data_IF_220548849022
#
_entry.id   IF_220548849022
#
_cell.length_a   1.000
_cell.length_b   1.000
_cell.length_c   1.000
_cell.angle_alpha   90.00
_cell.angle_beta   90.00
_cell.angle_gamma   90.00
#
_symmetry.space_group_name_H-M   'P 1'
#
loop_
_entity.id
_entity.type
_entity.pdbx_description
1 polymer ?
#
# COMPACT_ATOMS: atom_id res chain seq x y z
N UNK A 1 -5.87 -23.22 -7.71
CA UNK A 1 -5.42 -22.31 -6.59
C UNK A 1 -4.58 -21.06 -7.08
N UNK A 2 -4.84 -19.70 -6.49
CA UNK A 2 -4.05 -18.83 -6.90
C UNK A 2 -2.59 -19.14 -6.46
N UNK A 3 -1.58 -19.45 -7.63
CA UNK A 3 0.00 -19.98 -6.89
C UNK A 3 0.70 -17.94 -7.58
N UNK A 4 0.66 -17.05 -6.19
CA UNK A 4 1.33 -16.17 -7.04
C UNK A 4 3.08 -15.90 -6.82
N UNK A 5 3.44 -15.47 -7.63
CA UNK A 5 5.04 -15.49 -8.32
C UNK A 5 5.64 -13.88 -8.28
N UNK A 6 6.03 -13.85 -7.72
CA UNK A 6 6.67 -12.42 -7.56
C UNK A 6 8.18 -12.26 -7.85
N UNK A 7 8.84 -11.59 -8.92
CA UNK A 7 9.92 -10.78 -9.40
C UNK A 7 10.28 -10.55 -8.63
N UNK A 8 11.86 -10.17 -8.22
CA UNK A 8 12.38 -9.26 -7.35
C UNK A 8 13.67 -8.62 -7.80
N UNK A 9 14.19 -7.60 -7.17
CA UNK A 9 15.19 -6.93 -8.09
C UNK A 9 15.49 -5.37 -7.00
N UNK A 10 16.80 -4.65 -7.49
CA UNK A 10 16.83 -4.30 -6.40
C UNK A 10 17.80 -2.79 -6.93
N UNK A 11 17.38 -1.56 -6.25
CA UNK A 11 18.10 -0.90 -6.85
C UNK A 11 19.00 0.39 -5.52
N UNK A 12 20.38 0.45 -6.10
CA UNK A 12 21.00 1.35 -4.88
C UNK A 12 22.00 0.33 -4.81
N UNK A 13 23.13 0.38 -3.73
CA UNK A 13 24.20 0.04 -3.14
C UNK A 13 24.15 0.47 -1.60
N UNK A 14 25.02 -0.26 -1.31
CA UNK A 14 25.46 -0.47 -0.08
C UNK A 14 26.43 0.98 0.71
N UNK A 15 26.80 1.48 -0.10
CA UNK A 15 27.72 2.38 -0.02
C UNK A 15 27.44 3.61 1.06
N UNK A 16 27.78 4.64 2.19
CA UNK A 16 27.31 5.66 2.61
C UNK A 16 28.15 6.79 2.22
N UNK A 17 28.70 6.82 0.91
CA UNK A 17 29.22 7.82 0.14
C UNK A 17 27.88 8.63 -0.53
N UNK A 18 27.45 9.61 0.03
CA UNK A 18 26.00 9.81 -0.49
C UNK A 18 26.13 11.32 -1.69
N UNK A 19 27.06 11.66 -1.34
CA UNK A 19 27.60 12.63 -2.73
C UNK A 19 27.88 11.85 -4.29
N UNK A 20 28.15 10.76 -3.96
CA UNK A 20 28.61 10.02 -5.28
C UNK A 20 27.59 8.47 -5.67
N UNK A 21 27.00 8.12 -4.41
CA UNK A 21 26.44 6.38 -4.28
C UNK A 21 24.74 7.21 -4.38
N UNK A 22 23.84 6.14 -4.34
CA UNK A 22 22.88 6.10 -4.22
C UNK A 22 22.46 6.60 -2.68
N UNK A 23 21.04 7.54 -2.21
CA UNK A 23 20.93 8.15 -1.07
C UNK A 23 20.18 6.75 -0.43
N UNK A 24 19.18 5.60 -0.86
CA UNK A 24 18.37 4.73 -0.64
C UNK A 24 18.88 3.85 -1.23
N UNK A 25 18.23 2.44 -0.64
CA UNK A 25 18.89 1.00 -0.97
C UNK A 25 16.85 0.38 -1.37
N UNK A 26 16.71 0.34 -2.22
CA UNK A 26 15.29 -0.33 -2.63
C UNK A 26 15.33 -1.38 -3.21
N UNK A 27 14.26 -2.46 -2.65
CA UNK A 27 13.88 -4.09 -3.30
C UNK A 27 12.19 -3.83 -3.65
N UNK A 28 12.44 -3.99 -4.76
CA UNK A 28 11.20 -3.98 -5.79
C UNK A 28 11.07 -5.66 -5.98
N UNK A 29 9.58 -5.87 -6.11
CA UNK A 29 9.10 -7.13 -6.49
C UNK A 29 7.92 -6.62 -6.79
N UNK A 30 7.61 -7.61 -8.44
CA UNK A 30 6.46 -7.13 -8.93
C UNK A 30 5.91 -8.85 -8.87
N UNK A 31 4.45 -8.95 -8.53
CA UNK A 31 3.40 -10.02 -8.25
C UNK A 31 2.39 -10.38 -8.99
N UNK A 32 2.53 -11.61 -9.58
CA UNK A 32 1.54 -11.87 -10.50
C UNK A 32 1.04 -13.33 -10.31
N UNK A 33 -0.14 -13.55 -10.90
CA UNK A 33 -0.36 -14.88 -10.76
C UNK A 33 0.03 -16.14 -12.30
N UNK A 34 0.13 -17.06 -11.32
CA UNK A 34 1.12 -18.09 -12.20
C UNK A 34 0.50 -18.57 -14.04
N UNK A 35 -1.20 -18.26 -13.68
CA UNK A 35 -1.94 -18.64 -14.73
C UNK A 35 -1.50 -17.51 -15.83
N UNK A 36 -1.29 -15.61 -15.46
CA UNK A 36 -1.46 -14.98 -16.29
C UNK A 36 0.43 -15.44 -16.47
N UNK A 37 1.27 -15.69 -16.27
CA UNK A 37 2.66 -15.50 -16.62
C UNK A 37 2.84 -15.57 -18.46
N UNK A 38 2.42 -16.10 -18.52
CA UNK A 38 2.37 -16.65 -20.71
C UNK A 38 2.40 -15.41 -20.90
N UNK A 39 1.10 -14.69 -20.35
CA UNK A 39 0.43 -13.23 -21.40
C UNK A 39 1.26 -12.39 -20.54
N UNK A 40 1.78 -12.03 -19.59
CA UNK A 40 2.93 -10.99 -19.22
C UNK A 40 3.94 -10.80 -19.93
N UNK A 41 4.34 -12.58 -19.66
CA UNK A 41 5.87 -12.39 -20.79
C UNK A 41 5.52 -12.18 -22.29
N UNK A 42 4.32 -12.34 -22.99
CA UNK A 42 4.49 -11.94 -23.96
C UNK A 42 3.88 -10.44 -24.51
N UNK A 43 3.21 -9.76 -23.47
CA UNK A 43 3.61 -8.38 -23.22
C UNK A 43 5.10 -7.67 -23.01
N UNK A 44 5.45 -8.27 -22.30
CA UNK A 44 6.59 -7.71 -21.44
C UNK A 44 8.37 -7.70 -22.82
N UNK A 45 7.83 -8.64 -23.34
CA UNK A 45 8.76 -8.57 -24.98
C UNK A 45 8.27 -7.96 -25.83
N UNK A 46 6.69 -7.43 -26.18
CA UNK A 46 6.38 -6.58 -26.57
C UNK A 46 6.46 -5.45 -26.47
N UNK A 47 7.24 -4.97 -25.16
CA UNK A 47 8.02 -3.56 -24.48
C UNK A 47 9.19 -3.62 -25.25
N UNK A 48 9.93 -4.61 -24.76
CA UNK A 48 10.83 -5.00 -25.00
C UNK A 48 11.55 -4.86 -26.65
N UNK A 49 11.00 -4.97 -27.24
CA UNK A 49 10.88 -5.04 -28.69
C UNK A 49 10.44 -3.53 -28.83
N UNK A 50 9.68 -2.86 -28.23
CA UNK A 50 9.33 -1.31 -29.38
C UNK A 50 10.41 -0.67 -28.37
N UNK A 51 10.80 -0.94 -26.58
CA UNK A 51 11.72 0.58 -26.92
C UNK A 51 12.93 0.02 -26.60
N UNK A 52 13.53 -1.44 -26.56
CA UNK A 52 14.94 -1.43 -26.42
C UNK A 52 15.67 -2.73 -27.82
N UNK A 53 14.53 -2.85 -28.69
CA UNK A 53 14.77 -3.81 -29.87
C UNK A 53 15.22 -5.14 -29.41
N UNK A 54 16.51 -5.26 -29.38
CA UNK A 54 17.41 -6.53 -29.52
C UNK A 54 18.07 -6.41 -27.32
N UNK A 55 18.07 -5.48 -27.37
CA UNK A 55 18.46 -5.38 -25.68
C UNK A 55 17.62 -5.27 -24.57
N UNK A 56 18.43 -5.78 -23.45
CA UNK A 56 17.46 -6.47 -22.43
C UNK A 56 16.64 -5.00 -22.05
N UNK A 57 15.54 -4.67 -21.01
CA UNK A 57 15.19 -3.82 -20.12
C UNK A 57 16.12 -3.54 -18.84
N UNK A 58 16.79 -2.73 -19.39
CA UNK A 58 17.50 -1.94 -18.18
C UNK A 58 17.14 -0.64 -17.54
N UNK A 59 17.04 -0.06 -16.31
CA UNK A 59 16.60 1.04 -15.74
C UNK A 59 17.82 2.17 -15.98
N UNK A 60 18.89 1.50 -16.32
CA UNK A 60 19.79 2.05 -16.23
C UNK A 60 20.14 2.58 -17.70
N UNK A 61 19.76 1.74 -18.85
CA UNK A 61 19.65 2.43 -20.57
C UNK A 61 19.01 3.48 -20.67
N UNK A 62 18.03 3.79 -20.33
CA UNK A 62 17.14 4.62 -19.70
C UNK A 62 17.59 6.23 -18.87
N UNK A 63 18.13 5.89 -17.96
CA UNK A 63 19.08 6.97 -17.40
C UNK A 63 17.87 7.70 -16.83
N UNK A 64 18.06 8.90 -17.14
CA UNK A 64 17.42 10.41 -16.52
C UNK A 64 16.85 11.02 -17.89
N UNK A 65 16.22 9.97 -18.69
CA UNK A 65 15.28 10.82 -20.11
C UNK A 65 13.56 10.33 -19.24
N UNK A 66 13.09 11.32 -18.89
CA UNK A 66 12.01 11.15 -18.10
C UNK A 66 10.99 11.06 -19.41
N UNK A 67 11.05 11.55 -20.72
CA UNK A 67 10.18 10.83 -21.77
C UNK A 67 9.79 9.59 -22.24
N UNK A 68 11.14 8.87 -22.30
CA UNK A 68 11.04 7.59 -22.50
C UNK A 68 10.83 6.86 -21.48
N UNK A 69 11.30 7.10 -19.72
CA UNK A 69 10.37 6.59 -18.90
C UNK A 69 9.19 6.36 -18.67
N UNK A 70 8.34 7.51 -18.93
CA UNK A 70 6.88 7.88 -19.30
C UNK A 70 6.74 6.87 -20.02
N UNK A 71 6.75 6.88 -21.36
CA UNK A 71 5.96 5.70 -22.01
C UNK A 71 6.23 4.00 -21.80
N UNK A 72 7.14 3.73 -21.17
CA UNK A 72 7.55 2.45 -21.04
C UNK A 72 6.48 2.41 -19.74
N UNK A 73 6.44 3.12 -18.57
CA UNK A 73 5.73 3.14 -17.54
C UNK A 73 3.64 3.07 -18.00
N UNK A 74 3.51 4.03 -18.83
CA UNK A 74 1.90 3.68 -19.45
C UNK A 74 2.13 2.40 -20.17
N UNK A 75 2.99 1.68 -20.53
CA UNK A 75 2.62 0.44 -21.10
C UNK A 75 2.42 -0.78 -19.79
N UNK A 76 3.71 -0.55 -19.14
CA UNK A 76 3.58 -1.37 -17.60
C UNK A 76 2.65 -1.13 -17.20
N UNK A 77 1.79 -0.13 -16.97
CA UNK A 77 0.78 0.47 -16.62
C UNK A 77 -0.29 -0.03 -16.52
N UNK A 78 -0.16 -0.98 -18.27
CA UNK A 78 -1.78 -1.40 -18.38
C UNK A 78 -1.35 -2.88 -18.12
N UNK A 79 -0.40 -3.75 -17.91
CA UNK A 79 -0.22 -4.79 -17.56
C UNK A 79 -1.01 -5.52 -16.06
N UNK A 80 -1.29 -6.47 -16.09
CA UNK A 80 -2.29 -6.95 -14.60
C UNK A 80 -1.02 -7.59 -13.61
N UNK A 81 -0.38 -6.61 -12.93
CA UNK A 81 0.57 -6.64 -12.17
C UNK A 81 0.25 -6.04 -10.97
N UNK A 82 1.11 -6.68 -9.65
CA UNK A 82 0.81 -5.80 -8.64
C UNK A 82 2.48 -5.49 -8.13
N UNK A 83 2.56 -4.46 -7.58
CA UNK A 83 4.41 -3.74 -7.28
C UNK A 83 4.14 -3.65 -5.35
N UNK A 84 4.90 -4.56 -5.14
CA UNK A 84 5.47 -4.30 -3.84
C UNK A 84 7.12 -3.96 -3.40
N UNK A 85 7.27 -3.23 -2.53
CA UNK A 85 8.76 -2.41 -2.31
C UNK A 85 9.03 -2.22 -1.38
N UNK A 86 10.28 -1.99 -1.17
CA UNK A 86 10.96 -1.75 0.49
C UNK A 86 11.89 -1.01 0.55
N UNK A 87 12.04 0.46 0.54
CA UNK A 87 12.47 1.64 0.63
C UNK A 87 13.79 1.59 2.03
N UNK A 88 14.38 1.91 1.95
CA UNK A 88 15.41 2.04 3.08
C UNK A 88 16.56 3.24 2.60
N UNK A 89 15.93 4.07 3.83
CA UNK A 89 16.75 5.41 3.39
C UNK A 89 17.75 5.04 4.24
N UNK A 90 19.57 4.60 3.72
CA UNK A 90 20.75 4.86 4.31
C UNK A 90 20.85 5.96 5.53
N UNK A 91 20.67 7.02 5.11
CA UNK A 91 21.01 8.24 5.99
C UNK A 91 20.56 8.45 7.26
N UNK A 92 19.46 7.44 7.52
CA UNK A 92 18.94 7.35 8.66
C UNK A 92 19.02 5.93 9.79
N UNK A 93 20.01 5.01 8.89
CA UNK A 93 20.74 4.14 9.46
C UNK A 93 21.71 4.32 10.79
N UNK A 94 21.30 4.02 11.77
CA UNK A 94 22.81 4.97 12.68
C UNK A 94 23.37 3.31 13.50
N UNK A 95 24.18 2.72 12.99
CA UNK A 95 24.98 1.83 13.37
C UNK A 95 26.42 1.46 12.96
N UNK A 96 27.74 1.37 13.55
CA UNK A 96 28.73 0.65 12.97
C UNK A 96 28.38 -0.75 12.58
N UNK A 97 27.56 -1.27 12.69
CA UNK A 97 27.34 -2.56 11.81
C UNK A 97 27.01 -2.45 10.78
N UNK A 98 25.91 -1.31 10.55
CA UNK A 98 26.05 -1.41 8.82
C UNK A 98 26.91 -1.10 7.83
N UNK A 99 28.08 -0.65 8.65
CA UNK A 99 29.24 -0.35 7.31
C UNK A 99 30.11 -1.66 7.00
N UNK A 100 29.13 -2.75 7.23
CA UNK A 100 29.27 -4.12 7.01
C UNK A 100 28.60 -4.78 5.91
N UNK A 101 29.29 -4.83 5.06
CA UNK A 101 27.68 -5.46 3.60
C UNK A 101 27.27 -6.16 4.45
N UNK A 102 27.82 -7.64 4.72
CA UNK A 102 26.72 -8.87 5.10
C UNK A 102 25.72 -8.80 6.46
N UNK A 103 26.42 -7.40 7.20
CA UNK A 103 25.10 -7.22 8.53
C UNK A 103 23.99 -6.36 7.69
N UNK A 104 24.46 -5.62 6.90
CA UNK A 104 23.67 -4.45 5.74
C UNK A 104 22.49 -5.31 5.06
N UNK A 105 22.77 -5.99 4.80
CA UNK A 105 21.89 -7.27 3.45
C UNK A 105 21.23 -8.04 4.69
N UNK A 106 21.60 -8.66 5.49
CA UNK A 106 21.06 -9.65 6.72
C UNK A 106 19.74 -9.04 6.91
N UNK A 107 20.42 -7.44 7.51
CA UNK A 107 19.27 -6.59 8.34
C UNK A 107 17.94 -6.62 6.68
N UNK A 108 18.45 -5.99 5.70
CA UNK A 108 17.38 -5.78 4.57
C UNK A 108 16.36 -7.33 4.63
N UNK A 109 17.22 -8.19 4.23
CA UNK A 109 16.56 -9.70 4.05
C UNK A 109 15.57 -9.49 4.82
N UNK A 110 15.88 -9.78 6.36
CA UNK A 110 14.23 -9.39 7.34
C UNK A 110 13.41 -8.62 7.24
N UNK A 111 14.03 -7.41 6.83
CA UNK A 111 13.04 -7.03 6.98
C UNK A 111 11.70 -7.06 5.87
N UNK A 112 12.48 -7.28 4.33
CA UNK A 112 12.14 -7.87 3.32
C UNK A 112 11.09 -8.83 2.88
N UNK A 113 11.48 -9.73 3.99
CA UNK A 113 11.10 -11.33 4.43
C UNK A 113 9.81 -10.92 4.91
N UNK A 114 10.44 -10.22 5.88
CA UNK A 114 8.83 -10.15 7.23
C UNK A 114 7.79 -8.99 6.42
N UNK A 115 7.94 -8.19 5.60
CA UNK A 115 6.63 -7.66 4.76
C UNK A 115 6.17 -8.04 3.83
N UNK A 116 6.91 -9.25 2.99
CA UNK A 116 6.61 -9.95 1.72
C UNK A 116 5.76 -11.23 2.26
N UNK A 117 6.16 -11.82 3.01
CA UNK A 117 5.92 -13.07 3.37
C UNK A 117 4.66 -13.18 4.19
N UNK A 118 4.59 -11.84 5.46
CA UNK A 118 3.49 -11.48 5.86
C UNK A 118 2.34 -10.99 5.57
N UNK A 119 2.26 -10.35 3.96
CA UNK A 119 1.52 -10.06 3.35
C UNK A 119 1.18 -11.43 2.49
N UNK A 120 2.02 -12.02 2.10
CA UNK A 120 1.89 -13.30 0.83
C UNK A 120 2.38 -14.41 1.69
N UNK A 121 1.73 -15.28 2.29
CA UNK A 121 2.23 -16.51 2.81
C UNK A 121 2.68 -17.78 1.97
N UNK A 122 2.12 -17.81 0.36
CA UNK A 122 2.19 -18.84 -0.25
C UNK A 122 2.96 -18.26 -1.54
N UNK A 123 3.90 -17.35 -1.64
CA UNK A 123 4.45 -16.89 -2.36
C UNK A 123 5.53 -17.31 -3.27
N UNK A 124 5.46 -17.70 -4.50
CA UNK A 124 6.88 -17.68 -5.27
C UNK A 124 8.20 -17.01 -5.39
N UNK A 125 8.93 -17.23 -5.25
CA UNK A 125 10.11 -16.16 -5.43
C UNK A 125 10.96 -16.08 -6.63
N UNK A 126 11.35 -15.42 -7.61
CA UNK A 126 12.04 -15.56 -8.78
C UNK A 126 12.95 -14.51 -8.00
N UNK A 127 14.26 -14.42 -8.35
CA UNK A 127 15.26 -13.67 -8.80
C UNK A 127 16.14 -14.09 -9.68
N UNK A 128 17.45 -13.33 -9.67
CA UNK A 128 18.15 -13.58 -10.91
C UNK A 128 19.34 -13.58 -10.19
N UNK A 129 20.24 -14.77 -10.60
CA UNK A 129 21.60 -15.53 -10.06
C UNK A 129 23.00 -14.99 -10.72
N UNK A 130 22.98 -13.88 -11.98
CA UNK A 130 23.90 -13.47 -12.71
C UNK A 130 24.04 -12.21 -12.94
N UNK A 131 23.43 -11.06 -12.19
CA UNK A 131 23.50 -10.15 -11.67
C UNK A 131 24.95 -9.92 -11.37
N UNK A 132 24.88 -8.37 -10.71
CA UNK A 132 26.08 -8.47 -9.88
C UNK A 132 25.42 -7.96 -8.19
N UNK A 133 24.67 -8.46 -8.66
CA UNK A 133 23.24 -8.45 -7.41
C UNK A 133 23.70 -9.48 -6.19
N UNK A 134 24.55 -9.40 -5.26
CA UNK A 134 25.18 -10.05 -4.08
C UNK A 134 24.24 -10.38 -3.25
N UNK A 135 23.14 -9.28 -3.02
CA UNK A 135 22.15 -8.97 -2.15
C UNK A 135 20.66 -9.78 -2.77
N UNK A 136 20.38 -9.74 -3.80
CA UNK A 136 19.19 -10.87 -4.23
C UNK A 136 20.14 -12.54 -3.88
N UNK A 137 21.58 -12.77 -4.35
CA UNK A 137 21.44 -13.89 -3.57
C UNK A 137 21.57 -14.23 -2.02
N UNK A 138 21.77 -13.52 -1.40
CA UNK A 138 21.85 -13.85 -0.43
C UNK A 138 20.38 -13.91 0.11
N UNK A 139 19.58 -12.70 -0.21
CA UNK A 139 18.39 -13.11 0.16
C UNK A 139 17.85 -13.83 -0.36
N UNK A 140 17.85 -14.73 -1.33
CA UNK A 140 17.37 -16.13 -1.91
C UNK A 140 17.63 -17.43 -0.71
N UNK A 141 18.73 -17.49 -0.31
CA UNK A 141 19.65 -18.11 0.72
C UNK A 141 19.01 -17.92 2.01
N UNK A 142 18.96 -16.67 2.39
CA UNK A 142 18.04 -16.33 3.62
C UNK A 142 16.32 -16.60 3.77
N UNK A 143 15.84 -16.49 2.57
CA UNK A 143 14.24 -17.15 2.73
C UNK A 143 14.61 -18.55 2.56
N UNK A 144 15.54 -19.68 1.99
CA UNK A 144 15.44 -21.37 2.09
C UNK A 144 15.50 -21.38 3.32
N UNK A 145 16.62 -20.54 4.02
CA UNK A 145 16.95 -20.87 5.61
C UNK A 145 15.66 -20.61 6.58
N UNK A 146 14.90 -19.59 6.60
CA UNK A 146 14.04 -19.05 7.12
C UNK A 146 12.51 -19.44 7.36
N UNK A 147 12.37 -19.84 5.92
CA UNK A 147 11.26 -20.59 5.67
C UNK A 147 10.62 -21.99 5.48
N UNK A 148 10.82 -22.71 6.98
CA UNK A 148 10.59 -24.13 7.26
C UNK A 148 9.36 -24.33 6.77
N UNK A 149 9.41 -25.37 5.79
CA UNK A 149 8.29 -26.84 5.11
C UNK A 149 7.70 -27.27 6.72
N UNK A 150 6.51 -26.72 6.48
CA UNK A 150 5.43 -27.24 7.65
C UNK A 150 5.04 -28.38 7.06
N UNK A 151 4.15 -29.40 7.69
CA UNK A 151 3.44 -30.42 7.47
C UNK A 151 2.19 -30.14 6.68
N UNK A 152 1.33 -29.03 7.33
CA UNK A 152 0.09 -28.89 7.30
C UNK A 152 -0.02 -27.53 6.75
N UNK A 153 1.44 -26.99 5.71
CA UNK A 153 1.16 -25.42 5.49
C UNK A 153 2.01 -25.83 3.74
N UNK A 154 1.31 -26.35 3.15
CA UNK A 154 1.94 -26.39 1.60
C UNK A 154 2.83 -25.01 0.95
N UNK A 155 3.23 -24.80 1.51
CA UNK A 155 4.18 -23.27 0.89
C UNK A 155 4.86 -23.82 -0.17
N UNK A 156 4.43 -23.86 -1.40
CA UNK A 156 5.00 -24.71 -2.78
C UNK A 156 6.11 -23.26 -2.87
N UNK A 157 7.31 -23.43 -2.08
CA UNK A 157 8.39 -22.81 -2.67
C UNK A 157 9.42 -23.22 -3.45
N UNK A 158 9.30 -23.20 -4.65
CA UNK A 158 9.82 -23.47 -5.95
C UNK A 158 10.33 -22.15 -6.44
N UNK A 159 12.47 -22.32 -5.77
CA UNK A 159 12.65 -21.37 -6.62
C UNK A 159 13.47 -21.93 -7.78
N UNK A 160 12.40 -20.74 -8.53
CA UNK A 160 13.34 -21.19 -9.97
C UNK A 160 14.32 -20.59 -10.76
N UNK A 161 15.27 -21.02 -11.02
CA UNK A 161 16.59 -20.48 -11.70
C UNK A 161 15.67 -20.19 -13.34
N UNK A 162 15.37 -18.81 -13.33
CA UNK A 162 15.06 -18.55 -14.28
C UNK A 162 15.53 -17.56 -15.17
N UNK A 163 16.90 -18.05 -15.46
CA UNK A 163 17.57 -17.67 -16.98
C UNK A 163 16.96 -16.45 -17.57
N UNK A 164 17.42 -15.25 -17.68
CA UNK A 164 16.63 -14.88 -18.66
C UNK A 164 14.87 -14.23 -18.70
N UNK A 165 14.42 -14.24 -17.79
CA UNK A 165 13.03 -14.06 -17.16
C UNK A 165 13.10 -12.30 -17.88
N UNK A 166 12.33 -12.08 -18.87
CA UNK A 166 11.98 -10.52 -18.74
C UNK A 166 11.24 -10.00 -17.75
N UNK A 167 10.09 -10.65 -17.36
CA UNK A 167 9.36 -10.33 -16.01
C UNK A 167 10.30 -9.71 -14.84
N UNK A 168 11.78 -10.23 -14.54
CA UNK A 168 12.66 -10.38 -13.69
C UNK A 168 13.29 -8.47 -14.40
N UNK A 169 13.33 -8.11 -15.66
CA UNK A 169 13.84 -6.74 -16.16
C UNK A 169 13.07 -6.03 -15.95
N UNK A 170 11.25 -6.50 -16.08
CA UNK A 170 10.60 -5.34 -15.36
C UNK A 170 10.48 -5.30 -14.24
N UNK A 171 11.01 -6.31 -12.65
CA UNK A 171 11.37 -5.64 -11.75
C UNK A 171 12.13 -4.76 -11.70
N UNK A 172 13.74 -5.17 -12.44
CA UNK A 172 14.30 -3.79 -12.77
C UNK A 172 13.88 -2.42 -12.94
N UNK A 173 13.36 -2.76 -13.76
CA UNK A 173 13.03 -0.81 -14.20
C UNK A 173 12.03 -0.16 -13.34
N UNK A 174 10.99 -0.88 -12.61
CA UNK A 174 10.02 -0.76 -11.55
C UNK A 174 11.16 -0.31 -10.30
N UNK A 175 11.87 -0.82 -9.93
CA UNK A 175 13.21 -1.10 -8.88
C UNK A 175 13.80 0.64 -8.98
N UNK A 176 14.21 0.33 -10.39
CA UNK A 176 14.91 1.81 -10.65
C UNK A 176 14.01 3.19 -10.74
N UNK A 177 12.90 3.03 -11.27
CA UNK A 177 12.09 4.05 -11.34
C UNK A 177 11.49 4.58 -10.09
N UNK A 178 10.90 4.03 -9.05
CA UNK A 178 10.94 3.66 -7.54
C UNK A 178 12.26 4.41 -6.64
N UNK A 179 13.52 4.29 -7.47
CA UNK A 179 14.57 4.69 -7.03
C UNK A 179 15.13 5.56 -7.40
N UNK A 180 14.48 6.26 -8.65
CA UNK A 180 15.07 7.55 -9.12
C UNK A 180 13.79 8.99 -8.68
N UNK A 181 12.61 8.16 -7.81
CA UNK A 181 11.83 9.32 -7.24
C UNK A 181 12.60 9.12 -5.57
N UNK A 182 12.45 7.89 -5.18
CA UNK A 182 13.19 8.38 -3.51
C UNK A 182 14.84 8.79 -3.23
N UNK A 183 15.71 8.53 -4.59
CA UNK A 183 17.39 8.86 -4.51
C UNK A 183 17.34 10.26 -4.63
N UNK A 184 17.67 11.16 -4.18
CA UNK A 184 17.67 12.17 -3.74
C UNK A 184 18.52 12.89 -5.03
N UNK A 185 19.96 12.53 -4.96
CA UNK A 185 20.78 12.85 -5.87
C UNK A 185 20.20 13.02 -7.70
N UNK A 186 19.45 11.74 -7.95
CA UNK A 186 18.11 11.19 -8.86
C UNK A 186 17.21 12.80 -9.06
N UNK A 187 16.75 12.72 -8.12
CA UNK A 187 15.26 13.59 -7.61
C UNK A 187 15.50 15.12 -8.31
N UNK A 188 16.51 15.37 -7.79
CA UNK A 188 17.33 16.95 -8.19
C UNK A 188 18.12 16.49 -9.57
N UNK A 189 18.50 15.85 -10.26
CA UNK A 189 18.39 15.96 -11.69
C UNK A 189 17.53 16.34 -12.54
N UNK A 190 16.39 15.23 -11.84
CA UNK A 190 14.64 15.73 -12.71
C UNK A 190 14.67 16.85 -12.65
N UNK A 191 14.06 17.42 -11.45
CA UNK A 191 14.02 18.81 -11.11
C UNK A 191 14.76 19.70 -11.56
N UNK A 192 15.88 19.44 -12.21
CA UNK A 192 16.81 20.74 -12.64
C UNK A 192 16.45 20.85 -14.43
N UNK A 193 15.45 19.45 -14.75
CA UNK A 193 15.29 19.51 -15.80
C UNK A 193 13.54 20.04 -15.75
N UNK A 194 13.22 20.44 -14.96
CA UNK A 194 11.42 20.92 -14.90
C UNK A 194 10.67 19.35 -14.51
N UNK A 195 11.11 18.36 -14.21
CA UNK A 195 10.11 17.29 -14.06
C UNK A 195 9.75 16.91 -12.66
N UNK A 196 8.97 16.59 -12.27
CA UNK A 196 8.44 16.02 -10.80
C UNK A 196 8.16 14.57 -10.91
N UNK A 197 9.18 14.30 -10.51
CA UNK A 197 9.29 12.90 -10.07
C UNK A 197 7.57 11.71 -9.58
N UNK A 198 7.12 12.54 -9.33
CA UNK A 198 5.67 12.23 -8.75
C UNK A 198 5.30 11.47 -9.75
N UNK A 199 5.26 11.98 -10.91
CA UNK A 199 4.83 11.64 -12.19
C UNK A 199 4.61 10.23 -12.44
N UNK A 200 5.83 9.64 -12.39
CA UNK A 200 6.30 7.84 -12.47
C UNK A 200 4.90 7.19 -11.55
N UNK A 201 5.41 7.34 -10.06
CA UNK A 201 4.08 7.03 -9.19
C UNK A 201 3.23 7.06 -9.77
N UNK A 202 2.36 8.07 -10.31
CA UNK A 202 1.23 8.61 -10.85
C UNK A 202 0.66 7.33 -11.85
N UNK A 203 1.52 6.91 -12.79
CA UNK A 203 0.92 6.04 -13.65
C UNK A 203 1.23 4.68 -13.58
N UNK A 204 1.81 3.91 -12.47
CA UNK A 204 2.09 2.99 -11.77
C UNK A 204 0.90 2.54 -10.40
N UNK A 205 0.43 3.51 -10.48
CA UNK A 205 -0.48 3.99 -9.14
C UNK A 205 -1.35 2.81 -8.42
N UNK A 206 -2.36 2.22 -9.85
CA UNK A 206 -3.20 1.29 -9.24
C UNK A 206 -2.58 -0.28 -9.32
N UNK A 207 -1.49 -0.21 -9.73
CA UNK A 207 -0.40 -1.66 -9.26
C UNK A 207 0.52 -1.83 -8.09
N UNK A 208 0.74 -0.68 -7.47
CA UNK A 208 1.36 -0.48 -6.40
C UNK A 208 0.43 -0.95 -4.98
N UNK A 209 0.69 -2.04 -4.83
CA UNK A 209 0.17 -2.69 -3.75
C UNK A 209 0.99 -2.18 -2.20
N UNK A 210 1.87 -1.77 -2.19
CA UNK A 210 2.66 -1.47 -0.73
C UNK A 210 3.79 -0.85 -1.37
N UNK A 211 4.59 0.24 -0.36
CA UNK A 211 5.92 0.84 -0.46
C UNK A 211 6.16 0.88 1.00
N UNK A 212 6.75 0.10 1.24
CA UNK A 212 7.39 0.44 3.06
C UNK A 212 8.77 1.20 3.12
N UNK A 213 8.78 1.98 3.95
CA UNK A 213 9.97 2.55 3.59
C UNK A 213 10.32 2.50 5.53
N UNK A 214 11.83 2.36 5.35
CA UNK A 214 12.31 2.14 6.52
C UNK A 214 14.22 2.91 6.81
N UNK A 215 14.37 3.35 7.76
CA UNK A 215 12.91 3.72 9.21
C UNK A 215 12.50 4.31 8.89
N UNK A 216 10.75 4.02 9.31
CA UNK A 216 9.73 4.55 8.90
C UNK A 216 9.88 5.97 8.88
N UNK A 217 10.06 7.06 7.87
CA UNK A 217 10.22 8.48 7.96
C UNK A 217 9.05 8.68 8.66
N UNK A 218 8.85 9.57 9.59
CA UNK A 218 7.58 9.88 10.49
C UNK A 218 8.06 11.29 10.85
N UNK A 219 8.90 12.05 10.75
CA UNK A 219 9.37 13.52 10.79
C UNK A 219 9.79 14.23 9.46
N UNK A 220 9.74 13.61 8.60
CA UNK A 220 9.58 14.67 6.92
C UNK A 220 8.24 14.60 6.16
N UNK A 221 7.43 14.21 7.25
CA UNK A 221 5.99 15.49 6.40
C UNK A 221 6.24 16.26 6.18
N UNK A 222 6.79 17.00 5.71
CA UNK A 222 7.16 18.22 5.48
C UNK A 222 5.65 18.94 4.65
N UNK A 223 4.36 18.90 4.80
CA UNK A 223 3.73 19.44 4.47
C UNK A 223 3.96 20.54 3.73
N UNK A 224 4.12 20.92 2.36
CA UNK A 224 4.36 21.78 1.58
C UNK A 224 2.55 22.63 1.77
N UNK A 225 2.38 23.75 2.13
CA UNK A 225 1.32 24.43 1.97
C UNK A 225 1.57 24.60 0.27
N UNK A 226 0.35 23.96 -0.72
CA UNK A 226 0.27 24.36 -1.88
C UNK A 226 -1.49 24.68 -1.65
N UNK A 227 -0.95 26.40 -1.67
CA UNK A 227 -2.14 27.01 -2.74
C UNK A 227 -3.11 26.74 -3.62
N UNK A 228 -4.11 25.65 -3.19
CA UNK A 228 -4.89 25.57 -4.49
C UNK A 228 -6.26 25.26 -3.77
N UNK A 229 -7.50 26.36 -4.22
CA UNK A 229 -8.47 27.18 -3.23
C UNK A 229 -9.62 25.47 -3.47
N UNK A 230 -9.99 25.22 -2.57
CA UNK A 230 -11.24 24.54 -2.03
C UNK A 230 -11.18 23.68 -0.52
N UNK A 231 -9.91 22.89 -0.36
CA UNK A 231 -9.90 22.04 0.41
C UNK A 231 -8.30 22.62 1.63
N UNK A 232 -8.71 23.48 2.39
CA UNK A 232 -7.42 23.84 3.09
C UNK A 232 -6.78 23.04 3.77
N UNK A 233 -5.15 22.64 3.69
CA UNK A 233 -5.01 21.80 4.18
C UNK A 233 -4.89 22.20 5.56
N UNK A 234 -5.20 20.95 6.70
CA UNK A 234 -5.21 21.20 8.34
C UNK A 234 -3.65 20.17 8.60
N UNK A 235 -2.58 20.70 9.32
CA UNK A 235 -1.50 21.04 9.56
C UNK A 235 -1.85 19.81 10.98
N UNK A 236 -2.84 20.13 11.71
CA UNK A 236 -2.59 19.60 13.13
C UNK A 236 -3.95 18.27 12.74
N UNK A 237 -4.96 18.74 11.90
CA UNK A 237 -5.97 17.43 11.35
C UNK A 237 -4.95 16.06 11.03
N UNK A 238 -3.89 16.28 10.17
CA UNK A 238 -3.24 15.51 9.51
C UNK A 238 -2.00 14.99 10.22
N UNK A 239 -1.18 15.64 10.63
CA UNK A 239 -0.61 15.06 12.05
C UNK A 239 -1.24 14.01 13.35
N UNK A 240 -2.64 14.43 13.83
CA UNK A 240 -3.04 13.69 14.46
C UNK A 240 -3.86 12.21 13.78
N UNK A 241 -4.05 12.35 12.67
CA UNK A 241 -4.54 11.54 12.09
C UNK A 241 -3.48 10.33 11.35
N UNK A 242 -2.75 11.05 11.37
CA UNK A 242 -1.01 10.04 11.01
C UNK A 242 -0.62 8.97 12.19
N UNK A 243 -0.46 9.89 13.39
CA UNK A 243 -0.31 9.95 14.63
C UNK A 243 -1.21 8.57 15.37
N UNK A 244 -2.47 8.44 15.58
CA UNK A 244 -3.13 7.95 15.71
C UNK A 244 -2.83 6.29 14.44
N UNK A 245 -2.70 6.44 13.39
CA UNK A 245 -2.45 5.37 12.22
C UNK A 245 -1.70 4.78 12.51
N UNK A 246 -0.24 5.28 13.21
CA UNK A 246 0.99 4.59 13.43
C UNK A 246 0.96 4.09 14.54
N UNK A 247 0.33 5.03 15.54
CA UNK A 247 0.39 4.29 17.06
C UNK A 247 -0.36 2.92 17.11
N UNK A 248 -1.48 2.69 16.20
CA UNK A 248 -1.93 1.65 16.00
C UNK A 248 -1.29 0.47 15.09
N UNK A 249 -0.46 0.76 14.44
CA UNK A 249 0.68 0.01 13.73
C UNK A 249 1.31 -0.56 14.48
N UNK A 250 1.64 0.09 15.21
CA UNK A 250 3.09 0.16 15.69
C UNK A 250 2.40 -1.01 17.08
N UNK A 251 1.54 -0.81 17.71
CA UNK A 251 1.00 -1.32 18.97
C UNK A 251 -0.15 -2.86 18.92
N UNK A 252 -0.07 -2.71 17.41
CA UNK A 252 -1.19 -3.77 17.41
C UNK A 252 -0.41 -5.14 17.14
N UNK A 253 -0.44 -6.09 18.30
CA UNK A 253 -0.49 -8.11 18.22
C UNK A 253 -1.48 -8.09 17.30
N UNK A 254 -0.65 -9.17 16.23
CA UNK A 254 -1.28 -9.96 15.45
C UNK A 254 -1.30 -11.25 15.75
N UNK A 255 -2.85 -11.30 16.22
CA UNK A 255 -3.60 -11.99 16.31
C UNK A 255 -4.49 -13.33 15.57
N UNK A 256 -5.00 -12.68 14.89
CA UNK A 256 -5.60 -13.02 13.65
C UNK A 256 -5.48 -12.56 12.55
N UNK A 257 -6.06 -13.23 11.41
CA UNK A 257 -6.12 -12.67 10.28
C UNK A 257 -6.12 -11.49 9.66
N UNK A 258 -8.09 -11.27 10.63
CA UNK A 258 -8.27 -9.56 10.90
C UNK A 258 -7.24 -8.40 11.24
N UNK A 259 -6.33 -9.00 11.98
CA UNK A 259 -5.80 -7.93 12.63
C UNK A 259 -4.54 -7.65 11.45
N UNK A 260 -3.70 -8.46 10.85
CA UNK A 260 -3.09 -8.43 9.53
C UNK A 260 -4.10 -7.50 7.98
N UNK A 261 -5.29 -8.14 8.13
CA UNK A 261 -5.71 -7.08 7.55
C UNK A 261 -5.95 -5.62 7.57
N UNK A 262 -6.19 -4.78 8.90
CA UNK A 262 -6.49 -3.93 9.39
C UNK A 262 -5.11 -2.83 9.23
N UNK A 263 -3.90 -3.68 9.82
CA UNK A 263 -2.59 -3.00 9.35
C UNK A 263 -2.18 -3.10 7.78
N UNK A 264 -2.40 -4.01 6.91
CA UNK A 264 -2.21 -3.47 6.08
C UNK A 264 -3.08 -2.62 5.35
N UNK A 265 -4.03 -2.07 5.67
CA UNK A 265 -4.80 -1.55 5.07
C UNK A 265 -4.36 -0.07 5.35
N UNK A 266 -4.24 0.31 6.76
CA UNK A 266 -3.33 1.14 7.43
C UNK A 266 -2.14 1.59 6.60
N UNK A 267 -1.68 0.89 6.23
CA UNK A 267 0.08 1.02 5.73
C UNK A 267 -0.40 1.49 3.96
N UNK A 268 -1.41 1.06 3.47
CA UNK A 268 -2.25 1.20 2.20
C UNK A 268 -2.82 2.57 2.24
N UNK A 269 -3.34 3.20 2.96
CA UNK A 269 -3.77 4.45 3.44
C UNK A 269 -2.30 5.60 3.80
N UNK A 270 -1.91 5.10 4.25
CA UNK A 270 -0.61 6.26 4.83
C UNK A 270 0.63 5.81 3.16
N UNK A 271 0.33 5.17 2.43
CA UNK A 271 0.91 5.05 1.22
C UNK A 271 0.07 5.91 0.63
N UNK A 272 -1.52 6.26 0.19
CA UNK A 272 -1.46 7.17 -0.43
C UNK A 272 -1.84 8.26 0.11
N UNK A 273 -1.70 8.72 1.64
CA UNK A 273 -1.17 10.10 2.09
C UNK A 273 -0.07 10.56 1.21
N UNK A 274 0.95 10.06 1.44
CA UNK A 274 2.85 10.49 1.38
C UNK A 274 2.66 10.47 -0.28
N UNK A 275 2.41 9.57 -1.20
CA UNK A 275 2.74 9.42 -1.79
C UNK A 275 1.63 10.56 -3.27
N UNK A 276 0.51 10.76 -3.03
CA UNK A 276 -0.58 11.52 -3.31
C UNK A 276 -0.90 12.76 -2.38
N UNK A 277 -0.65 13.67 -2.00
CA UNK A 277 -0.77 14.71 -0.80
C UNK A 277 -2.03 15.29 -1.69
N UNK A 278 -2.28 15.65 -2.93
CA UNK A 278 -3.30 16.45 -3.33
C UNK A 278 -4.61 15.15 -3.62
N UNK A 279 -4.56 14.06 -3.94
CA UNK A 279 -5.44 12.96 -4.52
C UNK A 279 -6.74 13.54 -2.93
N UNK A 280 -8.12 13.06 -3.73
CA UNK A 280 -9.26 12.79 -2.83
C UNK A 280 -9.93 11.52 -2.25
N UNK A 281 -10.89 10.95 -1.68
CA UNK A 281 -11.04 9.53 -1.63
C UNK A 281 -10.31 8.83 -2.26
N UNK A 282 -9.77 7.49 -1.99
CA UNK A 282 -9.20 6.32 -2.65
C UNK A 282 -10.43 5.57 -2.67
N UNK A 283 -10.94 4.90 -4.23
CA UNK A 283 -11.88 4.38 -4.25
C UNK A 283 -12.14 3.27 -3.59
N UNK A 284 -13.16 2.63 -3.09
CA UNK A 284 -13.64 1.52 -1.93
C UNK A 284 -12.76 0.17 -3.30
N UNK A 285 -13.27 -0.34 -4.15
CA UNK A 285 -12.82 -1.08 -5.24
C UNK A 285 -11.26 -1.13 -4.97
N UNK A 286 -10.32 0.01 -5.73
CA UNK A 286 -9.06 -0.01 -5.72
C UNK A 286 -8.59 -0.36 -4.46
N UNK A 287 -8.92 -0.16 -3.13
CA UNK A 287 -8.72 -0.60 -1.63
C UNK A 287 -8.62 -2.11 -1.93
N UNK A 288 -9.98 -2.31 -1.74
CA UNK A 288 -10.19 -3.78 -1.93
C UNK A 288 -9.08 -4.56 -2.94
N UNK A 289 -9.04 -4.16 -4.10
CA UNK A 289 -8.41 -4.96 -5.01
C UNK A 289 -7.09 -5.02 -4.50
N UNK A 290 -5.88 -3.95 -3.72
CA UNK A 290 -4.67 -4.07 -3.70
C UNK A 290 -4.93 -4.98 -1.80
N UNK A 291 -5.87 -5.01 -1.46
CA UNK A 291 -5.77 -5.68 -0.36
C UNK A 291 -6.09 -7.53 -0.92
N UNK A 292 -6.72 -7.84 -1.80
CA UNK A 292 -7.17 -8.54 -2.15
C UNK A 292 -5.36 -9.36 -3.16
N UNK A 293 -4.72 -8.49 -3.42
CA UNK A 293 -3.50 -9.13 -3.90
C UNK A 293 -2.98 -10.85 -2.79
N UNK A 294 -3.29 -11.24 -4.17
CA UNK A 294 -2.22 -12.92 -3.96
C UNK A 294 -3.64 -13.30 -3.09
N UNK A 295 -4.71 -13.01 -2.40
CA UNK A 295 -5.24 -13.87 -1.35
C UNK A 295 -6.08 -14.74 -2.31
N UNK A 296 -6.46 -16.44 -1.71
CA UNK A 296 -6.77 -17.12 -2.59
C UNK A 296 -8.51 -16.94 -1.57
N UNK A 297 -8.93 -16.44 -0.58
CA UNK A 297 -10.23 -15.74 -0.17
C UNK A 297 -10.73 -14.19 -0.50
N UNK A 298 -11.26 -13.82 -1.21
CA UNK A 298 -11.44 -12.74 -1.38
C UNK A 298 -12.25 -12.11 -0.26
N UNK A 299 -11.72 -10.37 -0.12
CA UNK A 299 -12.63 -9.68 1.01
C UNK A 299 -13.90 -9.23 -0.04
N UNK A 300 -14.94 -9.23 0.68
CA UNK A 300 -16.13 -8.25 0.31
C UNK A 300 -16.26 -6.96 0.41
N UNK A 301 -16.94 -6.31 -0.08
CA UNK A 301 -17.35 -4.75 0.15
C UNK A 301 -17.95 -4.73 1.83
N UNK A 302 -18.57 -5.69 2.61
CA UNK A 302 -19.29 -5.59 3.44
C UNK A 302 -18.46 -6.05 4.67
N UNK A 303 -17.05 -7.02 3.86
CA UNK A 303 -16.23 -7.36 5.35
C UNK A 303 -15.52 -6.22 5.47
N UNK A 304 -15.01 -5.90 4.53
CA UNK A 304 -13.76 -4.55 4.07
C UNK A 304 -14.49 -3.35 4.93
N UNK A 305 -15.88 -3.45 5.04
CA UNK A 305 -16.63 -1.49 6.00
C UNK A 305 -16.43 -2.17 7.57
N UNK A 306 -17.10 -3.31 8.05
CA UNK A 306 -17.71 -3.64 8.84
C UNK A 306 -16.18 -4.43 9.96
N UNK A 307 -15.30 -5.06 9.45
CA UNK A 307 -14.32 -5.99 10.13
C UNK A 307 -13.32 -5.44 9.91
N UNK A 308 -12.75 -4.41 9.35
CA UNK A 308 -11.60 -3.77 8.91
C UNK A 308 -12.19 -2.29 9.19
N UNK A 309 -12.55 -1.75 8.33
CA UNK A 309 -12.91 0.10 8.59
C UNK A 309 -13.13 0.42 9.68
N UNK A 310 -14.48 -0.52 10.57
CA UNK A 310 -15.26 -0.42 11.38
C UNK A 310 -14.83 -0.87 12.52
N UNK A 311 -13.93 -1.64 12.89
CA UNK A 311 -12.85 -1.65 13.50
C UNK A 311 -11.92 -1.18 14.31
N UNK A 312 -11.18 -0.33 12.98
CA UNK A 312 -10.13 0.77 13.20
C UNK A 312 -10.61 2.17 14.00
N UNK A 313 -12.16 2.35 13.19
CA UNK A 313 -12.56 3.12 13.65
C UNK A 313 -12.65 3.34 15.10
N UNK A 314 -13.51 1.85 16.00
CA UNK A 314 -13.68 1.70 16.88
C UNK A 314 -12.26 1.84 18.22
N UNK A 315 -11.18 1.44 17.23
CA UNK A 315 -9.92 1.78 18.14
C UNK A 315 -9.26 2.92 17.98
N UNK A 316 -10.46 3.89 17.35
CA UNK A 316 -9.70 5.16 17.90
C UNK A 316 -9.15 5.92 16.23
N UNK A 317 -8.92 5.18 15.41
CA UNK A 317 -8.00 5.53 14.33
C UNK A 317 -8.83 6.43 13.27
N UNK A 318 -8.46 7.52 12.70
CA UNK A 318 -9.09 8.36 12.04
C UNK A 318 -9.37 7.98 10.89
N UNK A 319 -10.26 7.62 10.36
CA UNK A 319 -10.36 6.82 8.58
C UNK A 319 -12.00 8.06 8.31
N UNK A 320 -11.61 9.11 7.57
CA UNK A 320 -12.70 9.54 6.89
C UNK A 320 -13.18 8.55 5.89
N UNK A 321 -14.63 9.03 5.38
CA UNK A 321 -15.47 8.16 4.40
C UNK A 321 -16.07 9.40 3.60
N UNK A 322 -16.01 9.23 2.49
CA UNK A 322 -16.89 10.00 1.51
C UNK A 322 -17.80 9.12 0.94
N UNK A 323 -19.24 9.61 0.72
CA UNK A 323 -20.70 8.80 0.12
C UNK A 323 -20.87 9.92 -1.54
N UNK A 324 -20.14 10.98 -1.39
CA UNK A 324 -20.67 12.14 -2.10
C UNK A 324 -19.72 12.67 -2.88
N UNK A 325 -19.34 12.74 -4.36
CA UNK A 325 -18.11 13.16 -4.74
C UNK A 325 -17.39 11.85 -4.60
N UNK A 326 -15.59 12.19 -4.57
CA UNK A 326 -15.05 11.34 -4.23
C UNK A 326 -15.28 9.94 -3.60
N UNK A 327 -15.63 8.74 -4.07
CA UNK A 327 -16.31 8.46 -2.81
C UNK A 327 -14.91 7.55 -2.55
N UNK A 328 -14.65 7.14 -1.55
CA UNK A 328 -13.52 6.28 -0.52
C UNK A 328 -13.29 6.47 0.87
N UNK A 329 -12.60 6.10 0.71
CA UNK A 329 -11.54 6.56 2.01
C UNK A 329 -10.10 7.02 2.01
N UNK A 330 -9.86 7.63 3.41
CA UNK A 330 -8.89 8.49 3.01
C UNK A 330 -8.68 8.65 5.14
N UNK A 331 -7.03 9.17 5.12
CA UNK A 331 -6.49 9.79 6.26
C UNK A 331 -6.74 11.14 6.44
N UNK A 332 -8.09 11.62 7.14
CA UNK A 332 -8.01 13.22 6.98
C UNK A 332 -7.26 13.68 6.88
N UNK A 333 -6.77 14.95 6.14
CA UNK A 333 -5.88 16.08 6.10
C UNK A 333 -6.16 17.46 6.44
N UNK A 334 -8.14 17.44 6.70
CA UNK A 334 -8.66 18.83 6.53
C UNK A 334 -9.30 18.32 7.27
N UNK A 335 -10.26 19.68 7.60
CA UNK A 335 -11.58 20.10 8.13
C UNK A 335 -12.30 19.89 7.29
N UNK A 336 -12.60 19.76 5.79
CA UNK A 336 -13.59 19.07 5.05
C UNK A 336 -13.69 17.76 5.08
N UNK A 337 -12.20 17.08 4.85
CA UNK A 337 -12.11 15.58 5.00
C UNK A 337 -13.33 15.31 6.17
N UNK A 338 -13.42 15.22 7.57
CA UNK A 338 -14.02 15.40 8.96
C UNK A 338 -15.53 15.56 8.61
N UNK A 339 -15.56 16.92 8.10
CA UNK A 339 -17.12 17.37 7.45
C UNK A 339 -17.63 16.08 6.53
N UNK A 340 -16.63 16.04 5.47
CA UNK A 340 -17.37 14.69 4.50
C UNK A 340 -17.85 13.31 5.58
N UNK A 341 -16.77 12.93 6.13
CA UNK A 341 -17.05 12.36 7.32
C UNK A 341 -18.63 12.33 7.97
N UNK A 342 -18.59 13.26 8.61
CA UNK A 342 -19.91 13.37 9.32
C UNK A 342 -21.06 13.71 8.76
N UNK A 343 -21.17 14.59 7.40
CA UNK A 343 -21.98 14.22 6.53
C UNK A 343 -22.58 12.90 5.98
N UNK A 344 -21.24 12.13 5.73
CA UNK A 344 -21.97 10.83 5.49
C UNK A 344 -23.08 9.75 6.85
N UNK A 345 -22.13 9.85 7.91
CA UNK A 345 -22.89 9.26 8.62
C UNK A 345 -23.98 10.22 9.09
N UNK A 346 -24.46 11.41 8.97
CA UNK A 346 -25.82 11.96 9.09
C UNK A 346 -26.62 11.37 7.93
N UNK A 347 -26.32 11.65 6.96
CA UNK A 347 -26.71 11.07 5.27
C UNK A 347 -27.37 9.33 5.96
N UNK A 348 -26.54 8.54 6.90
CA UNK A 348 -26.89 6.87 7.35
C UNK A 348 -27.87 7.28 8.67
N UNK A 349 -27.74 7.82 9.75
CA UNK A 349 -28.01 7.54 10.87
C UNK A 349 -29.38 8.36 11.14
N UNK A 350 -29.47 9.64 10.72
CA UNK A 350 -30.73 10.10 10.78
C UNK A 350 -31.66 9.95 9.79
N UNK A 351 -31.72 9.51 8.36
CA UNK A 351 -32.92 8.47 8.19
C UNK A 351 -33.00 7.16 9.04
N UNK A 352 -32.29 6.46 9.95
CA UNK A 352 -32.19 5.43 10.31
C UNK A 352 -33.01 5.33 11.31
N UNK A 353 -32.87 6.63 12.39
CA UNK A 353 -33.60 7.21 13.36
C UNK A 353 -34.84 7.17 13.10
N UNK A 354 -35.36 7.90 12.19
CA UNK A 354 -36.72 7.95 11.36
C UNK A 354 -37.41 6.93 11.21
N UNK A 355 -36.78 6.01 10.77
CA UNK A 355 -37.62 4.65 10.52
C UNK A 355 -37.84 3.76 11.78
N UNK A 356 -36.96 3.81 12.74
CA UNK A 356 -37.05 3.31 14.04
C UNK A 356 -38.59 3.79 14.57
N UNK A 357 -38.45 5.48 14.68
CA UNK A 357 -39.21 6.05 15.33
C UNK A 357 -40.55 5.81 14.78
N UNK A 358 -40.86 6.38 13.26
CA UNK A 358 -41.99 5.94 12.84
C UNK A 358 -42.89 4.45 13.41
N UNK A 359 -41.47 3.87 12.92
CA UNK A 359 -42.72 1.82 13.40
C UNK A 359 -43.15 1.92 14.86
N UNK A 360 -42.05 2.64 15.84
CA UNK A 360 -42.35 2.52 17.07
C UNK A 360 -43.81 3.35 17.41
N UNK A 361 -43.95 4.30 16.61
CA UNK A 361 -45.31 5.01 16.84
C UNK A 361 -46.63 4.48 16.33
N UNK A 362 -46.05 3.90 14.83
CA UNK A 362 -46.93 3.00 14.72
C UNK A 362 -47.68 1.93 15.58
N UNK A 363 -46.76 0.89 15.95
CA UNK A 363 -46.86 -0.11 17.05
C UNK A 363 -47.68 0.32 18.31
N UNK A 364 -47.43 1.27 19.06
CA UNK A 364 -47.71 2.10 19.76
C UNK A 364 -49.54 2.96 19.83
N UNK A 365 -49.70 3.45 18.46
CA UNK A 365 -50.50 3.65 18.02
C UNK A 365 -51.78 2.28 17.97
N UNK A 366 -51.14 1.51 17.45
CA UNK A 366 -52.07 0.12 16.68
C UNK A 366 -52.33 -0.21 18.07
N UNK A 367 -51.68 -0.36 19.24
CA UNK A 367 -51.61 -0.91 20.65
C UNK A 367 -52.51 -0.61 21.40
N UNK A 368 -53.08 0.74 21.31
CA UNK A 368 -53.77 1.63 22.18
C UNK A 368 -52.72 1.99 23.28
N UNK A 369 -51.09 2.10 22.57
CA UNK A 369 -50.38 2.24 24.09
C UNK A 369 -49.81 0.90 24.72
N UNK A 370 -49.97 0.34 24.81
CA UNK A 370 -49.86 -0.96 25.60
C UNK A 370 -48.55 -1.58 25.40
N UNK A 371 -47.77 -1.59 24.10
CA UNK A 371 -47.17 -2.46 23.49
C UNK A 371 -45.67 -0.69 23.17
N UNK A 372 -44.65 -0.56 23.81
CA UNK A 372 -43.40 0.15 23.39
C UNK A 372 -42.07 -1.19 22.86
N UNK A 373 -42.13 -0.56 21.77
CA UNK A 373 -41.03 -1.95 20.99
C UNK A 373 -39.91 -1.40 21.75
N UNK A 374 -39.45 -0.59 22.15
CA UNK A 374 -38.30 0.04 22.98
C UNK A 374 -38.11 -0.35 24.34
N UNK A 375 -39.33 -0.08 24.80
CA UNK A 375 -39.28 -0.53 26.35
C UNK A 375 -37.96 -1.34 27.03
N UNK A 376 -37.74 -2.61 26.01
CA UNK A 376 -36.46 -3.39 26.75
C UNK A 376 -35.71 -2.66 26.91
N UNK A 377 -34.68 -2.89 28.26
CA UNK A 377 -33.76 -2.26 28.93
C UNK A 377 -32.48 -2.44 28.01
N UNK A 378 -32.11 -3.43 27.00
CA UNK A 378 -31.32 -3.55 25.83
C UNK A 378 -31.46 -2.53 25.11
N UNK A 379 -32.43 -2.22 24.90
CA UNK A 379 -32.45 -0.63 23.99
C UNK A 379 -32.49 0.88 24.01
N UNK A 380 -32.82 0.81 25.46
CA UNK A 380 -32.33 1.98 26.44
C UNK A 380 -31.46 2.82 25.85
N UNK A 381 -30.44 3.03 25.48
CA UNK A 381 -29.60 4.10 24.53
C UNK A 381 -29.77 4.63 22.83
N UNK A 382 -30.78 3.29 22.50
CA UNK A 382 -31.57 3.55 21.69
C UNK A 382 -32.71 4.69 21.59
N UNK A 383 -33.56 4.16 22.84
CA UNK A 383 -34.38 5.16 23.32
C UNK A 383 -34.54 6.53 23.44
N UNK A 384 -32.75 7.09 24.07
CA UNK A 384 -32.32 8.03 24.41
C UNK A 384 -32.79 8.96 23.44
N UNK A 385 -31.84 8.21 22.21
CA UNK A 385 -31.22 8.76 21.24
C UNK A 385 -32.91 9.81 20.17
N UNK A 386 -33.86 8.62 20.06
CA UNK A 386 -35.55 9.06 19.54
C UNK A 386 -35.53 9.80 20.54
N UNK A 387 -35.94 9.67 21.35
CA UNK A 387 -36.34 10.44 22.36
C UNK A 387 -36.11 11.80 22.63
N UNK A 388 -34.95 12.19 22.44
CA UNK A 388 -34.17 13.43 22.69
C UNK A 388 -33.76 14.21 21.47
N UNK A 389 -34.25 13.30 19.90
CA UNK A 389 -34.34 14.19 18.63
C UNK A 389 -36.05 14.33 18.10
N UNK A 390 -36.38 15.74 18.89
CA UNK A 390 -37.46 16.46 18.48
C UNK A 390 -37.37 17.19 16.90
#
# INVERSE_FOLDING_TARGET
MKQPVAFADEYGNTSFDFGRQSTHFIVASIIVDKHDLGLLEIQAEAIRKRHFQTGEIKSKNVATNYKRRLLILEEIGKMNIQIFAVTVDKRALYSEGFKHKASFHKFINGLVYKELYRTLPNLTLVVDEHGSNDYMREFKEYVKKNHIRDLFHGSYFDLENSEKNILIQIADFIAGTIGHHYDENQRKKYSEKGFDTVNFLNLIRHQIASINEFPPNYKDVNYYPIEDEKREFDENIAKLSLRYAIDFIDNKKINNPGDIEQVSFLKLLLFYQRSYQKQGFVPTQELINHLNAGRETRLTPLYFRTSIVGKLRDAGVLIASSSSGDKGYKLPTSVSDIYQFINHSNSIIIPMINRVRKCRDLIKLSTSNTLDILDRSEYSELQKLIDNTN
#
